data_IF_062860371454
#
_entry.id   IF_062860371454
#
_cell.length_a   1.000
_cell.length_b   1.000
_cell.length_c   1.000
_cell.angle_alpha   90.00
_cell.angle_beta   90.00
_cell.angle_gamma   90.00
#
_symmetry.space_group_name_H-M   'P 1'
#
loop_
_entity.id
_entity.type
_entity.pdbx_description
1 polymer ?
#
# COMPACT_ATOMS: atom_id res chain seq x y z
N UNK A 1 29.27 15.99 -10.45
CA UNK A 1 27.99 16.12 -9.45
C UNK A 1 26.74 16.61 -10.17
N UNK A 2 26.92 17.13 -10.85
CA UNK A 2 25.56 17.17 -11.60
C UNK A 2 25.04 15.78 -12.47
N UNK A 3 26.08 15.35 -13.18
CA UNK A 3 26.05 14.19 -13.52
C UNK A 3 25.37 13.04 -13.04
N UNK A 4 25.83 13.21 -12.01
CA UNK A 4 25.67 11.78 -11.02
C UNK A 4 24.20 12.02 -10.63
N UNK A 5 24.02 13.69 -10.41
CA UNK A 5 22.15 14.18 -9.98
C UNK A 5 21.34 14.02 -11.21
N UNK A 6 21.90 14.10 -12.39
CA UNK A 6 20.85 14.15 -13.32
C UNK A 6 20.71 12.40 -13.87
N UNK A 7 21.92 11.51 -13.72
CA UNK A 7 21.42 10.22 -13.92
C UNK A 7 20.98 9.19 -13.16
N UNK A 8 21.01 9.66 -11.76
CA UNK A 8 20.08 9.14 -10.39
C UNK A 8 18.92 9.78 -10.71
N UNK A 9 18.77 10.87 -11.54
CA UNK A 9 16.83 11.67 -11.58
C UNK A 9 16.10 10.60 -13.31
N UNK A 10 17.52 10.73 -14.25
CA UNK A 10 16.98 9.90 -15.45
C UNK A 10 16.93 8.04 -14.99
N UNK A 11 17.29 7.87 -14.05
CA UNK A 11 17.20 5.92 -13.87
C UNK A 11 15.93 6.05 -12.78
N UNK A 12 15.51 7.40 -12.05
CA UNK A 12 14.31 7.36 -11.42
C UNK A 12 12.81 7.33 -12.49
N UNK A 13 13.13 8.51 -13.29
CA UNK A 13 12.50 8.74 -13.95
C UNK A 13 12.05 7.28 -14.97
N UNK A 14 13.25 6.73 -15.45
CA UNK A 14 12.59 5.52 -16.16
C UNK A 14 12.64 4.30 -15.13
N UNK A 15 12.90 4.12 -14.37
CA UNK A 15 12.16 3.31 -13.33
C UNK A 15 11.08 3.14 -12.94
N UNK A 16 10.39 4.42 -13.21
CA UNK A 16 9.26 5.26 -13.42
C UNK A 16 8.11 4.67 -14.32
N UNK A 17 8.24 5.20 -15.44
CA UNK A 17 8.20 4.88 -16.65
C UNK A 17 8.01 3.04 -16.71
N UNK A 18 9.24 2.37 -17.11
CA UNK A 18 8.91 1.29 -16.30
C UNK A 18 7.92 0.35 -15.99
N UNK A 19 7.47 0.80 -14.70
CA UNK A 19 6.71 0.74 -13.67
C UNK A 19 5.36 1.04 -13.89
N UNK A 20 5.17 1.95 -15.02
CA UNK A 20 3.65 2.57 -15.24
C UNK A 20 3.26 2.30 -16.54
N UNK A 21 3.98 0.85 -17.29
CA UNK A 21 3.66 0.17 -18.42
C UNK A 21 2.81 -1.15 -17.92
N UNK A 22 2.43 -1.56 -16.68
CA UNK A 22 1.81 -2.54 -16.00
C UNK A 22 0.70 -2.82 -16.75
N UNK A 23 0.15 -3.50 -17.99
CA UNK A 23 -0.68 -3.93 -18.19
C UNK A 23 -1.27 -4.93 -17.45
N UNK A 24 -0.78 -5.78 -16.53
CA UNK A 24 -0.42 -7.45 -16.37
C UNK A 24 -0.90 -7.71 -15.08
N UNK A 25 -1.68 -7.33 -13.89
CA UNK A 25 -1.67 -7.28 -12.50
C UNK A 25 -2.38 -8.69 -12.15
N UNK A 26 -2.90 -9.27 -13.44
CA UNK A 26 -4.09 -10.71 -13.62
C UNK A 26 -3.03 -11.11 -14.02
N UNK A 27 -2.05 -11.04 -14.99
CA UNK A 27 -1.62 -12.54 -15.99
C UNK A 27 0.01 -12.21 -14.69
N UNK A 28 0.38 -13.79 -14.81
CA UNK A 28 1.71 -14.61 -14.49
C UNK A 28 3.05 -13.93 -15.40
N UNK A 29 3.93 -13.38 -14.55
CA UNK A 29 4.83 -14.16 -15.05
C UNK A 29 6.36 -13.54 -13.78
N UNK A 30 7.20 -14.49 -13.81
CA UNK A 30 8.31 -14.64 -13.38
C UNK A 30 9.30 -13.50 -14.10
N UNK A 31 9.58 -11.91 -13.89
CA UNK A 31 10.78 -11.37 -13.51
C UNK A 31 10.90 -9.86 -13.53
N UNK A 32 11.63 -9.37 -12.53
CA UNK A 32 12.51 -8.11 -12.12
C UNK A 32 12.00 -6.98 -12.54
N UNK A 33 11.29 -6.32 -11.82
CA UNK A 33 11.85 -4.86 -11.09
C UNK A 33 11.44 -4.90 -9.49
N UNK A 34 12.37 -4.08 -8.82
CA UNK A 34 12.13 -3.82 -7.34
C UNK A 34 10.68 -2.97 -7.45
N UNK A 35 9.60 -3.04 -6.26
CA UNK A 35 8.63 -2.85 -6.52
C UNK A 35 9.01 -1.24 -5.49
N UNK A 36 7.96 -0.26 -5.79
CA UNK A 36 8.08 1.24 -4.71
C UNK A 36 7.79 0.22 -3.40
N UNK A 37 8.47 1.13 -2.64
CA UNK A 37 8.54 0.60 -1.45
C UNK A 37 7.47 0.89 -0.63
N UNK A 38 7.16 -0.72 0.13
CA UNK A 38 5.57 -0.67 0.59
C UNK A 38 5.06 0.35 1.34
N UNK A 39 5.92 1.18 2.50
CA UNK A 39 5.38 2.30 2.89
C UNK A 39 5.36 3.36 2.41
N UNK A 40 4.77 3.42 0.97
CA UNK A 40 4.71 4.54 0.08
C UNK A 40 3.67 4.55 -0.20
N UNK A 41 2.37 3.24 -0.37
CA UNK A 41 1.88 3.12 -1.03
C UNK A 41 1.11 2.90 0.38
N UNK A 42 1.26 2.60 1.28
CA UNK A 42 0.50 2.45 2.77
C UNK A 42 0.48 3.96 2.86
N UNK A 43 1.21 5.29 3.11
CA UNK A 43 1.01 6.80 3.52
C UNK A 43 0.28 7.33 2.51
N UNK A 44 0.34 7.05 0.89
CA UNK A 44 -0.77 7.86 0.18
C UNK A 44 -1.94 7.51 0.36
N UNK A 45 -2.35 5.83 0.70
CA UNK A 45 -3.25 4.99 1.05
C UNK A 45 -4.50 5.90 2.38
N UNK A 46 -3.72 5.70 3.15
CA UNK A 46 -3.84 6.76 4.49
C UNK A 46 -4.39 7.96 4.42
N UNK A 47 -3.70 8.65 3.67
CA UNK A 47 -4.02 10.10 3.30
C UNK A 47 -4.89 10.37 2.54
N UNK A 48 -5.51 9.82 1.68
CA UNK A 48 -6.67 9.95 0.65
C UNK A 48 -7.50 8.89 1.56
N UNK A 49 -7.86 8.24 2.62
CA UNK A 49 -8.57 7.95 2.89
C UNK A 49 -9.33 8.73 4.08
N UNK A 50 -8.69 9.62 4.95
CA UNK A 50 -8.73 10.33 5.55
C UNK A 50 -9.68 11.59 5.11
N UNK A 51 -9.32 12.54 4.01
CA UNK A 51 -9.68 13.60 3.16
C UNK A 51 -10.56 13.36 2.13
N UNK A 52 -10.50 11.96 1.81
CA UNK A 52 -12.07 11.81 0.51
C UNK A 52 -11.86 12.67 -0.25
N UNK A 53 -12.95 13.13 -1.20
CA UNK A 53 -13.03 14.38 -2.11
C UNK A 53 -12.88 15.15 -2.45
N UNK A 54 -12.34 15.65 -1.20
CA UNK A 54 -12.17 17.10 -0.60
C UNK A 54 -10.52 17.56 -0.63
N UNK A 55 -10.36 16.09 -0.01
CA UNK A 55 -8.37 16.05 -0.09
C UNK A 55 -7.95 16.16 -1.79
N UNK A 56 -8.56 15.24 -2.59
CA UNK A 56 -8.05 15.50 -4.06
C UNK A 56 -8.26 16.22 -4.54
N UNK A 57 -9.24 17.09 -4.23
CA UNK A 57 -9.67 18.85 -4.95
C UNK A 57 -8.15 20.00 -4.26
N UNK A 58 -8.43 19.42 -2.73
CA UNK A 58 -7.28 20.32 -2.18
C UNK A 58 -5.77 20.71 -2.90
N UNK A 59 -5.36 19.25 -2.78
CA UNK A 59 -3.92 19.10 -3.39
C UNK A 59 -3.81 19.12 -4.46
N UNK A 60 -4.50 19.43 -5.21
CA UNK A 60 -5.26 19.64 -7.48
C UNK A 60 -4.47 21.23 -7.36
N UNK A 61 -5.36 21.81 -6.66
CA UNK A 61 -5.48 23.25 -6.74
C UNK A 61 -3.59 23.49 -6.18
N UNK A 62 -3.61 23.29 -4.80
CA UNK A 62 -1.95 23.22 -4.36
C UNK A 62 -0.83 22.82 -5.57
N UNK A 63 -1.13 22.11 -6.36
CA UNK A 63 -0.35 21.44 -7.27
C UNK A 63 -0.16 22.17 -8.21
N UNK A 64 -1.04 22.79 -9.09
CA UNK A 64 -1.58 23.88 -9.83
C UNK A 64 -1.02 24.88 -9.30
N UNK A 65 -0.81 25.88 -7.98
CA UNK A 65 -0.29 26.70 -7.66
C UNK A 65 1.53 26.80 -7.80
N UNK A 66 1.43 25.24 -7.15
CA UNK A 66 3.35 25.18 -7.61
C UNK A 66 3.91 25.21 -9.17
N UNK A 67 2.78 24.38 -9.98
CA UNK A 67 2.85 24.84 -11.23
C UNK A 67 3.07 25.92 -11.89
N UNK A 68 1.99 26.87 -11.89
CA UNK A 68 1.81 27.90 -12.04
C UNK A 68 3.09 29.21 -11.48
N UNK A 69 3.33 29.06 -10.04
CA UNK A 69 4.89 29.13 -9.71
C UNK A 69 6.10 29.29 -10.55
N UNK A 70 6.37 27.39 -10.72
CA UNK A 70 7.89 27.14 -11.38
C UNK A 70 7.28 27.90 -13.04
N UNK A 71 6.33 28.33 -14.21
CA UNK A 71 5.38 28.57 -14.83
C UNK A 71 6.19 29.84 -14.85
N UNK A 72 5.68 30.93 -14.15
CA UNK A 72 6.19 32.49 -14.10
C UNK A 72 7.53 32.58 -13.39
N UNK A 73 8.47 31.46 -12.97
CA UNK A 73 10.15 31.64 -13.00
C UNK A 73 10.47 31.58 -14.54
N UNK A 74 10.30 30.42 -15.02
CA UNK A 74 10.38 30.28 -16.88
C UNK A 74 10.05 31.27 -17.55
N UNK A 75 9.06 32.19 -17.25
CA UNK A 75 8.45 33.28 -18.05
C UNK A 75 9.40 34.23 -17.86
N UNK A 76 9.73 34.52 -16.68
CA UNK A 76 10.90 35.94 -16.01
C UNK A 76 11.92 35.40 -16.73
N UNK A 77 12.18 34.59 -16.94
CA UNK A 77 13.90 33.85 -17.47
C UNK A 77 14.10 34.37 -19.03
N UNK A 78 12.72 34.42 -19.70
CA UNK A 78 13.02 34.58 -21.45
C UNK A 78 11.92 35.62 -21.29
N UNK A 79 11.34 36.63 -20.51
CA UNK A 79 10.89 37.97 -20.79
C UNK A 79 11.59 38.93 -20.94
N UNK A 80 13.10 38.65 -20.68
CA UNK A 80 14.14 39.44 -21.04
C UNK A 80 13.98 40.92 -19.58
N UNK A 81 14.80 40.59 -18.73
CA UNK A 81 14.67 41.35 -17.62
C UNK A 81 15.86 42.95 -19.14
N UNK A 82 15.40 43.30 -19.84
CA UNK A 82 15.75 44.69 -20.12
C UNK A 82 15.19 45.62 -19.44
N UNK A 83 16.22 45.85 -18.38
CA UNK A 83 16.39 46.85 -17.57
C UNK A 83 15.50 46.73 -16.23
N UNK A 84 15.82 46.05 -15.30
CA UNK A 84 15.21 45.85 -13.80
C UNK A 84 16.38 46.49 -13.13
N UNK A 85 16.00 48.01 -12.83
CA UNK A 85 16.61 48.66 -11.40
C UNK A 85 16.85 47.04 -10.09
N UNK A 86 17.51 47.41 -9.52
CA UNK A 86 18.10 46.22 -8.38
C UNK A 86 16.54 46.39 -7.45
N UNK A 87 15.84 47.41 -6.98
CA UNK A 87 14.33 47.09 -6.77
C UNK A 87 13.62 45.77 -7.39
N UNK A 88 13.25 45.61 -8.55
CA UNK A 88 12.87 44.96 -9.59
C UNK A 88 13.30 43.07 -9.62
N UNK A 89 14.83 43.17 -9.83
CA UNK A 89 15.62 42.24 -9.40
C UNK A 89 14.98 41.76 -7.77
N UNK A 90 15.49 42.71 -6.86
CA UNK A 90 14.43 42.39 -5.49
C UNK A 90 13.62 41.58 -5.61
N UNK A 91 12.54 42.27 -6.21
CA UNK A 91 11.00 41.33 -6.45
C UNK A 91 11.03 40.53 -6.94
N UNK A 92 11.77 39.79 -7.75
CA UNK A 92 11.89 38.81 -8.54
C UNK A 92 12.23 37.47 -6.97
N UNK A 93 13.04 38.00 -6.70
CA UNK A 93 13.90 37.26 -5.51
C UNK A 93 12.79 37.26 -4.70
N UNK A 94 12.23 38.30 -4.41
CA UNK A 94 11.09 37.92 -3.42
C UNK A 94 9.94 37.24 -3.64
N UNK A 95 9.32 37.13 -5.09
CA UNK A 95 8.68 36.49 -5.37
C UNK A 95 9.42 34.39 -5.47
N UNK A 96 10.37 34.79 -5.39
CA UNK A 96 10.85 33.32 -5.90
C UNK A 96 11.39 32.66 -4.15
N UNK A 97 11.47 33.16 -3.47
CA UNK A 97 11.72 33.35 -2.11
C UNK A 97 9.87 32.66 -1.58
N UNK A 98 9.22 33.96 -1.77
CA UNK A 98 7.48 33.29 -1.37
C UNK A 98 7.35 32.23 -1.63
N UNK A 99 7.38 31.89 -3.17
CA UNK A 99 7.17 30.58 -3.54
C UNK A 99 7.89 29.35 -3.30
N UNK A 100 9.04 29.48 -2.50
CA UNK A 100 9.56 28.53 -1.84
C UNK A 100 9.17 28.16 -0.62
N UNK A 101 9.13 29.36 0.16
CA UNK A 101 8.43 29.13 1.56
C UNK A 101 6.99 28.76 1.33
N UNK A 102 6.60 28.91 0.46
CA UNK A 102 4.65 28.49 0.28
C UNK A 102 4.85 27.12 0.30
N UNK A 103 5.45 26.67 -0.81
CA UNK A 103 5.84 25.20 -1.64
C UNK A 103 6.04 24.55 -0.11
N UNK A 104 7.12 25.34 0.73
CA UNK A 104 7.70 24.30 2.03
C UNK A 104 6.91 24.08 2.56
N UNK A 105 5.71 25.35 3.13
CA UNK A 105 4.82 25.28 4.05
C UNK A 105 3.94 24.65 3.99
N UNK A 106 2.84 24.69 2.70
CA UNK A 106 1.90 23.57 2.18
C UNK A 106 2.60 22.14 2.36
N UNK A 107 3.92 21.63 1.76
CA UNK A 107 4.37 20.62 2.11
C UNK A 107 4.11 20.12 4.07
N UNK A 108 4.58 20.78 4.74
CA UNK A 108 4.97 21.00 5.88
C UNK A 108 3.38 20.45 6.64
N UNK A 109 2.67 21.26 6.13
CA UNK A 109 1.16 20.88 6.14
C UNK A 109 0.90 19.68 6.16
N UNK A 110 0.99 19.52 4.32
CA UNK A 110 0.93 17.89 4.20
C UNK A 110 1.38 16.38 4.87
N UNK A 111 3.01 17.45 5.51
CA UNK A 111 3.37 16.01 5.80
C UNK A 111 2.80 16.33 7.31
N UNK A 112 2.64 17.31 7.90
CA UNK A 112 1.53 17.15 9.36
C UNK A 112 0.50 16.59 9.49
N UNK A 113 -0.25 16.78 8.55
CA UNK A 113 -1.44 16.17 8.18
C UNK A 113 -1.34 14.39 8.10
N UNK A 114 -0.34 14.28 7.89
CA UNK A 114 0.05 12.76 7.47
C UNK A 114 0.50 12.16 8.49
N UNK A 115 0.49 11.83 9.51
CA UNK A 115 0.57 10.72 10.28
C UNK A 115 0.69 9.23 10.32
N UNK A 116 1.25 9.10 8.97
CA UNK A 116 1.66 7.89 9.57
C UNK A 116 2.72 7.35 8.71
N UNK A 117 3.98 6.40 8.83
CA UNK A 117 5.19 6.08 9.26
C UNK A 117 5.68 6.48 7.75
N UNK A 118 4.90 5.45 6.65
CA UNK A 118 5.79 5.75 5.00
C UNK A 118 5.30 7.02 4.58
N UNK A 119 4.68 8.01 5.04
CA UNK A 119 4.94 9.40 4.24
C UNK A 119 6.48 9.88 4.69
N UNK A 120 6.81 9.16 6.27
CA UNK A 120 8.07 10.10 5.92
C UNK A 120 9.13 9.09 5.12
N UNK A 121 9.36 8.52 4.17
CA UNK A 121 10.26 7.87 3.47
C UNK A 121 10.11 8.68 2.25
N UNK A 122 8.77 9.48 1.70
CA UNK A 122 8.74 9.85 0.49
C UNK A 122 8.05 11.29 0.48
N UNK A 123 7.76 11.95 1.56
CA UNK A 123 8.24 13.40 2.73
C UNK A 123 9.42 13.31 2.53
N UNK A 124 10.24 12.59 2.56
CA UNK A 124 11.91 12.23 2.75
C UNK A 124 12.41 12.78 1.98
N UNK A 125 12.60 11.56 0.58
CA UNK A 125 12.84 11.78 -0.82
C UNK A 125 12.21 12.79 -1.35
N UNK A 126 11.12 13.12 -1.64
CA UNK A 126 10.67 14.47 -1.90
C UNK A 126 11.24 15.88 -1.25
N UNK A 127 11.45 15.42 0.09
CA UNK A 127 11.93 16.95 0.95
C UNK A 127 13.50 16.97 0.29
N UNK A 128 13.82 15.87 -0.42
CA UNK A 128 15.49 15.49 -0.85
C UNK A 128 15.68 16.06 -1.89
N UNK A 129 14.59 16.34 -3.08
CA UNK A 129 14.31 16.42 -4.40
C UNK A 129 14.08 17.56 -4.33
N UNK A 130 12.34 18.24 -4.05
CA UNK A 130 11.97 19.72 -4.13
C UNK A 130 13.10 20.50 -3.62
N UNK A 131 13.16 20.62 -2.66
CA UNK A 131 13.95 21.57 -1.55
C UNK A 131 14.80 21.71 -2.15
N UNK A 132 15.66 20.86 -2.75
CA UNK A 132 17.03 21.45 -3.88
C UNK A 132 16.72 22.22 -4.59
N UNK A 133 15.73 21.72 -5.46
CA UNK A 133 15.15 22.76 -6.59
C UNK A 133 14.93 24.00 -6.08
N UNK A 134 14.06 24.10 -4.86
CA UNK A 134 13.52 25.38 -4.13
C UNK A 134 15.06 26.31 -3.99
N UNK A 135 15.90 25.52 -3.07
CA UNK A 135 17.35 26.47 -3.01
C UNK A 135 18.36 26.39 -3.88
N UNK A 136 17.91 25.38 -5.09
CA UNK A 136 18.48 26.26 -6.60
C UNK A 136 18.04 27.10 -7.03
N UNK A 137 16.67 28.00 -7.01
CA UNK A 137 16.11 28.84 -7.74
C UNK A 137 16.75 29.98 -7.38
N UNK A 138 16.68 30.50 -5.83
CA UNK A 138 18.08 31.83 -5.87
C UNK A 138 18.99 31.54 -6.15
N UNK A 139 19.83 30.61 -6.69
CA UNK A 139 21.20 30.32 -6.95
C UNK A 139 21.09 30.43 -8.63
N UNK A 140 19.86 29.77 -9.38
CA UNK A 140 19.77 30.12 -10.54
C UNK A 140 19.47 31.78 -10.61
N UNK A 141 18.76 32.58 -9.94
CA UNK A 141 18.49 33.83 -9.99
C UNK A 141 19.91 34.82 -10.06
N UNK A 142 20.92 34.43 -9.13
CA UNK A 142 21.83 34.91 -8.63
C UNK A 142 22.91 34.67 -9.86
N UNK A 143 23.15 33.21 -10.77
CA UNK A 143 23.99 33.02 -11.55
C UNK A 143 23.48 33.84 -13.04
N UNK A 144 21.87 33.58 -13.09
CA UNK A 144 21.50 34.25 -14.28
C UNK A 144 22.25 35.70 -14.58
N UNK A 145 21.51 36.66 -13.04
CA UNK A 145 22.30 38.11 -12.79
C UNK A 145 23.46 38.35 -13.16
N UNK A 146 24.51 37.33 -12.98
CA UNK A 146 25.84 37.03 -12.75
C UNK A 146 26.05 37.38 -14.28
N UNK A 147 25.62 36.34 -15.08
CA UNK A 147 26.04 36.25 -16.71
C UNK A 147 25.52 37.30 -17.33
N UNK A 148 24.09 37.55 -17.13
CA UNK A 148 23.46 39.21 -17.77
C UNK A 148 24.81 40.12 -17.59
N UNK A 149 25.21 40.53 -16.28
CA UNK A 149 25.78 41.64 -15.92
C UNK A 149 27.32 41.56 -16.33
N UNK A 150 27.71 40.02 -16.92
CA UNK A 150 29.24 39.78 -17.55
C UNK A 150 28.98 39.99 -19.08
N UNK A 151 27.92 40.57 -20.05
CA UNK A 151 27.76 40.19 -21.36
C UNK A 151 27.25 39.33 -22.01
N UNK A 152 27.23 38.28 -21.14
CA UNK A 152 26.90 37.06 -21.78
C UNK A 152 25.38 37.25 -22.88
N UNK A 153 24.81 36.21 -23.53
CA UNK A 153 23.84 36.46 -24.65
C UNK A 153 22.67 35.72 -23.35
N UNK A 154 21.21 36.66 -23.96
CA UNK A 154 20.41 37.01 -22.74
C UNK A 154 19.40 34.83 -22.72
N UNK A 155 19.55 34.88 -23.76
CA UNK A 155 19.36 33.61 -23.84
C UNK A 155 19.93 32.37 -22.96
N UNK A 156 21.26 32.27 -22.76
CA UNK A 156 22.23 31.72 -22.46
C UNK A 156 21.84 31.60 -21.04
N UNK A 157 22.07 33.09 -20.73
CA UNK A 157 21.77 33.69 -19.14
C UNK A 157 20.50 33.31 -18.81
N UNK A 158 20.00 32.69 -19.05
CA UNK A 158 18.43 32.29 -18.78
C UNK A 158 18.25 30.72 -18.18
N UNK A 159 19.19 29.98 -19.41
CA UNK A 159 19.49 28.40 -18.96
C UNK A 159 19.37 28.35 -17.60
N UNK A 160 19.65 28.22 -16.39
CA UNK A 160 19.85 28.11 -14.77
C UNK A 160 18.30 28.43 -14.53
N UNK A 161 17.68 29.13 -14.93
CA UNK A 161 16.05 29.53 -14.41
C UNK A 161 15.17 28.94 -15.42
N UNK A 162 15.42 28.65 -16.71
CA UNK A 162 14.88 27.50 -17.59
C UNK A 162 14.98 26.20 -17.38
N UNK A 163 15.82 25.81 -17.05
CA UNK A 163 16.05 24.21 -16.58
C UNK A 163 15.54 24.07 -15.14
N UNK A 164 15.41 24.92 -13.99
CA UNK A 164 14.96 24.73 -12.41
C UNK A 164 13.21 24.86 -12.90
N UNK A 165 12.69 25.59 -13.70
CA UNK A 165 11.69 25.73 -13.92
C UNK A 165 11.09 24.45 -14.88
N UNK A 166 11.30 24.03 -15.87
CA UNK A 166 11.41 22.98 -16.28
C UNK A 166 11.08 21.25 -15.34
N UNK A 167 12.04 21.45 -14.89
CA UNK A 167 12.05 20.17 -13.62
C UNK A 167 11.31 20.32 -12.51
N UNK A 168 10.69 21.57 -12.44
CA UNK A 168 9.32 21.85 -11.49
C UNK A 168 8.63 22.09 -11.92
N UNK A 169 8.02 22.05 -13.04
CA UNK A 169 6.66 21.72 -14.01
C UNK A 169 6.90 19.76 -14.52
N UNK A 170 7.98 19.39 -14.43
CA UNK A 170 7.81 18.42 -14.66
C UNK A 170 7.76 17.24 -13.89
N UNK A 171 8.32 17.58 -12.22
CA UNK A 171 7.72 17.27 -10.71
C UNK A 171 6.44 17.27 -10.79
N UNK A 172 5.99 18.73 -10.79
CA UNK A 172 4.25 19.07 -10.47
C UNK A 172 3.43 18.11 -11.41
N UNK A 173 3.86 17.86 -12.96
CA UNK A 173 2.99 17.06 -13.72
C UNK A 173 2.76 15.44 -13.23
N UNK A 174 4.18 14.84 -12.84
CA UNK A 174 4.25 13.87 -12.24
C UNK A 174 3.24 13.34 -11.48
N UNK A 175 2.95 14.22 -10.35
CA UNK A 175 2.76 14.19 -8.89
C UNK A 175 0.90 14.64 -9.58
N UNK A 176 0.52 15.49 -10.23
CA UNK A 176 -0.67 15.65 -10.32
C UNK A 176 -1.24 14.49 -11.20
N UNK A 177 -0.45 13.63 -12.58
CA UNK A 177 -0.75 12.46 -12.91
C UNK A 177 -1.27 11.68 -12.12
N UNK A 178 -0.15 11.23 -10.88
CA UNK A 178 -0.20 10.10 -9.67
C UNK A 178 -1.70 10.29 -9.16
N UNK A 179 -1.47 11.90 -8.22
CA UNK A 179 -2.80 11.97 -8.18
C UNK A 179 -4.46 12.11 -8.60
N UNK A 180 -4.63 12.51 -9.40
CA UNK A 180 -5.50 12.08 -10.53
C UNK A 180 -6.04 10.43 -10.88
N UNK A 181 -4.74 10.13 -11.09
CA UNK A 181 -5.02 8.63 -11.37
C UNK A 181 -5.70 7.89 -10.32
N UNK A 182 -4.98 8.13 -9.08
CA UNK A 182 -5.39 7.62 -7.41
C UNK A 182 -7.15 8.37 -7.23
N UNK A 183 -7.24 9.18 -7.30
CA UNK A 183 -8.23 9.32 -7.19
C UNK A 183 -9.78 8.70 -8.29
N UNK A 184 -9.18 8.92 -9.97
CA UNK A 184 -10.18 7.99 -10.78
C UNK A 184 -9.81 6.53 -10.06
N UNK A 185 -8.97 5.73 -9.62
CA UNK A 185 -8.98 4.62 -8.95
C UNK A 185 -10.14 4.38 -7.88
N UNK A 186 -9.92 5.50 -6.74
CA UNK A 186 -10.36 5.22 -5.28
C UNK A 186 -12.04 5.67 -6.11
N UNK A 187 -12.51 6.29 -6.74
CA UNK A 187 -14.05 6.79 -7.95
C UNK A 187 -14.44 5.50 -8.63
N UNK A 188 -13.47 4.77 -9.09
CA UNK A 188 -14.21 3.38 -9.79
C UNK A 188 -13.81 2.79 -8.62
N UNK A 189 -13.48 2.24 -7.12
CA UNK A 189 -13.93 1.56 -6.28
C UNK A 189 -15.34 1.59 -5.81
N UNK A 190 -15.37 3.11 -5.16
CA UNK A 190 -16.27 3.87 -4.90
C UNK A 190 -17.46 2.97 -5.53
N UNK A 191 -17.63 3.65 -6.91
CA UNK A 191 -19.12 2.79 -7.85
C UNK A 191 -18.79 1.91 -8.14
N UNK A 192 -17.76 0.72 -8.00
CA UNK A 192 -18.15 -0.79 -7.93
C UNK A 192 -18.93 -1.22 -6.59
N UNK A 193 -18.48 -0.22 -5.27
CA UNK A 193 -19.14 -0.74 -3.83
C UNK A 193 -20.64 -0.44 -4.26
N UNK A 194 -20.48 0.59 -4.31
CA UNK A 194 -22.48 1.12 -4.57
C UNK A 194 -22.89 0.38 -5.38
N UNK A 195 -22.37 -0.30 -6.66
CA UNK A 195 -22.88 -1.46 -7.63
C UNK A 195 -23.28 -2.37 -6.92
N UNK A 196 -22.22 -3.31 -5.89
CA UNK A 196 -22.50 -4.33 -5.56
C UNK A 196 -23.75 -4.26 -4.48
N UNK A 197 -23.50 -2.80 -4.18
CA UNK A 197 -24.22 -2.97 -2.51
C UNK A 197 -25.63 -2.97 -3.08
N UNK A 198 -25.97 -2.07 -4.11
CA UNK A 198 -27.24 -1.87 -4.91
C UNK A 198 -27.88 -3.43 -4.89
N UNK A 199 -27.22 -4.24 -5.70
CA UNK A 199 -27.64 -5.64 -6.08
C UNK A 199 -28.06 -6.24 -4.72
N UNK A 200 -27.03 -6.52 -3.59
CA UNK A 200 -27.32 -7.01 -2.61
C UNK A 200 -28.86 -6.51 -2.08
N UNK A 201 -28.48 -5.52 -1.75
CA UNK A 201 -29.84 -4.85 -1.05
C UNK A 201 -31.28 -4.90 -1.83
N UNK A 202 -31.40 -5.38 -2.92
CA UNK A 202 -32.39 -6.09 -3.85
C UNK A 202 -32.76 -6.86 -3.42
N UNK A 203 -31.87 -8.16 -3.21
CA UNK A 203 -31.96 -9.38 -2.93
C UNK A 203 -32.10 -9.60 -1.38
N UNK A 204 -31.45 -8.83 -0.36
CA UNK A 204 -31.99 -9.11 0.98
C UNK A 204 -32.56 -7.82 2.00
N UNK A 205 -32.55 -7.11 1.20
CA UNK A 205 -33.34 -5.90 1.39
C UNK A 205 -32.56 -5.17 2.51
N UNK A 206 -32.85 -3.59 3.23
CA UNK A 206 -32.57 -2.47 3.72
C UNK A 206 -32.05 -2.78 4.54
N UNK A 207 -33.09 -3.64 5.72
CA UNK A 207 -31.97 -3.87 7.07
C UNK A 207 -31.30 -4.93 7.06
N UNK A 208 -31.11 -5.56 5.92
CA UNK A 208 -30.03 -6.80 6.21
C UNK A 208 -28.59 -6.48 5.61
N UNK A 209 -28.66 -5.07 5.12
CA UNK A 209 -27.47 -4.20 4.37
C UNK A 209 -27.15 -2.66 4.86
N UNK A 210 -28.11 -2.81 6.01
CA UNK A 210 -27.38 -1.69 6.92
C UNK A 210 -25.95 -1.32 6.83
N UNK A 211 -25.68 -2.16 7.73
CA UNK A 211 -23.95 -2.41 8.08
C UNK A 211 -23.26 -1.97 6.93
N UNK A 212 -23.52 -2.35 5.84
CA UNK A 212 -22.74 -2.48 4.45
C UNK A 212 -23.35 -0.79 4.27
N UNK A 213 -23.78 -0.62 4.08
CA UNK A 213 -24.53 1.10 3.79
C UNK A 213 -23.96 2.22 4.33
N UNK A 214 -23.51 1.65 5.76
CA UNK A 214 -23.06 2.55 6.98
C UNK A 214 -21.84 2.43 6.77
N UNK A 215 -20.99 1.05 6.26
CA UNK A 215 -19.85 1.01 6.33
C UNK A 215 -19.56 1.56 5.25
N UNK A 216 -20.06 1.94 4.00
CA UNK A 216 -19.84 2.27 3.05
C UNK A 216 -19.84 4.00 3.18
N UNK A 217 -20.80 4.82 3.88
CA UNK A 217 -20.71 5.94 3.51
C UNK A 217 -19.94 6.48 4.99
N UNK A 218 -19.74 5.56 5.89
CA UNK A 218 -18.76 6.25 7.06
C UNK A 218 -17.56 5.76 6.55
N UNK A 219 -17.05 5.12 5.48
CA UNK A 219 -15.40 5.08 4.45
C UNK A 219 -15.96 6.93 4.34
N UNK A 220 -16.87 7.42 3.14
CA UNK A 220 -16.67 8.59 3.36
C UNK A 220 -17.09 9.47 4.17
N UNK A 221 -17.01 9.27 5.61
CA UNK A 221 -16.62 10.18 7.03
C UNK A 221 -16.15 9.50 8.31
N UNK A 222 -15.80 9.59 9.55
CA UNK A 222 -15.10 9.00 10.13
C UNK A 222 -15.94 7.97 11.14
N UNK A 223 -15.68 6.51 10.67
CA UNK A 223 -15.76 5.48 11.64
C UNK A 223 -15.18 5.34 12.94
N UNK A 224 -15.64 5.61 14.31
CA UNK A 224 -14.49 5.28 15.21
C UNK A 224 -14.05 3.37 14.79
N UNK A 225 -13.01 3.58 14.41
CA UNK A 225 -12.40 1.98 14.46
C UNK A 225 -10.88 2.34 15.04
N UNK A 226 -10.80 1.37 15.53
CA UNK A 226 -9.85 1.24 16.66
C UNK A 226 -8.56 1.28 16.30
N UNK A 227 -7.88 1.94 17.05
CA UNK A 227 -6.43 3.05 16.49
C UNK A 227 -5.40 1.62 16.09
N UNK A 228 -5.87 0.60 16.72
CA UNK A 228 -4.49 -0.22 15.87
C UNK A 228 -5.17 -1.05 14.75
N UNK A 229 -6.27 -0.87 14.36
CA UNK A 229 -6.59 -1.47 13.25
C UNK A 229 -5.99 -0.22 11.94
N UNK A 230 -5.80 -0.78 10.78
CA UNK A 230 -5.14 0.73 9.74
C UNK A 230 -6.22 0.66 8.69
N UNK A 231 -6.92 1.60 8.14
CA UNK A 231 -7.99 1.67 7.16
C UNK A 231 -6.83 1.40 5.91
N UNK A 232 -6.91 0.92 5.66
CA UNK A 232 -6.16 0.38 3.71
C UNK A 232 -7.63 0.22 2.99
N UNK A 233 -8.79 -0.64 3.15
CA UNK A 233 -9.71 -0.87 2.05
C UNK A 233 -11.27 -0.62 2.77
N UNK A 234 -11.92 -1.70 2.66
CA UNK A 234 -13.16 -1.85 3.23
C UNK A 234 -13.44 -2.52 5.05
N UNK A 235 -13.36 -1.16 5.64
CA UNK A 235 -13.42 -2.17 7.06
C UNK A 235 -15.10 -1.81 7.45
N UNK A 236 -15.71 -3.00 7.61
CA UNK A 236 -17.12 -3.17 8.54
C UNK A 236 -16.96 -2.46 9.55
N UNK A 237 -18.05 -1.58 9.80
CA UNK A 237 -19.06 -1.05 11.05
C UNK A 237 -18.73 -2.30 11.88
N UNK A 238 -19.07 -1.77 13.64
CA UNK A 238 -19.66 -2.56 14.79
C UNK A 238 -18.99 -4.43 14.08
N UNK A 239 -18.10 -4.43 13.54
CA UNK A 239 -17.59 -6.06 13.60
C UNK A 239 -16.87 -5.93 14.95
N UNK A 240 -16.92 -6.91 16.10
CA UNK A 240 -15.67 -7.21 17.06
C UNK A 240 -14.64 -6.64 16.71
N UNK A 241 -13.80 -5.73 17.79
CA UNK A 241 -12.54 -5.36 17.22
C UNK A 241 -12.21 -6.09 18.20
N UNK A 242 -11.27 -7.23 17.55
CA UNK A 242 -10.88 -8.34 18.73
C UNK A 242 -9.78 -8.78 17.79
N UNK A 243 -8.56 -8.54 18.48
CA UNK A 243 -7.35 -8.68 17.54
C UNK A 243 -6.79 -10.41 17.39
N UNK A 244 -7.09 -11.13 18.57
CA UNK A 244 -7.40 -12.59 18.57
C UNK A 244 -8.67 -13.14 18.85
N UNK A 245 -9.15 -14.17 18.13
CA UNK A 245 -10.11 -14.85 18.23
C UNK A 245 -9.60 -16.27 19.36
N UNK A 246 -10.53 -16.80 19.85
CA UNK A 246 -10.86 -18.31 20.48
C UNK A 246 -10.63 -19.29 19.37
N UNK A 247 -9.64 -20.17 19.42
CA UNK A 247 -10.07 -21.44 18.73
C UNK A 247 -11.62 -22.29 19.04
N UNK A 248 -12.12 -22.15 20.40
CA UNK A 248 -13.61 -22.45 20.85
C UNK A 248 -14.45 -22.17 19.92
N UNK A 249 -14.35 -20.27 19.36
CA UNK A 249 -15.72 -20.12 18.20
C UNK A 249 -15.68 -20.46 17.12
N UNK A 250 -15.08 -21.35 16.64
CA UNK A 250 -15.16 -22.29 15.63
C UNK A 250 -15.23 -23.74 15.55
N UNK A 251 -16.62 -24.53 15.16
CA UNK A 251 -16.72 -25.59 15.07
C UNK A 251 -15.95 -26.81 14.68
N UNK A 252 -15.28 -26.28 13.34
CA UNK A 252 -14.58 -27.22 12.60
C UNK A 252 -13.12 -27.58 13.44
N UNK A 253 -12.79 -26.73 13.95
CA UNK A 253 -11.64 -26.71 14.77
C UNK A 253 -10.82 -28.22 15.14
N UNK A 254 -11.54 -28.52 16.36
CA UNK A 254 -11.01 -29.89 16.87
C UNK A 254 -11.19 -31.18 15.94
N UNK A 255 -11.88 -30.93 14.82
CA UNK A 255 -12.21 -32.05 13.88
C UNK A 255 -10.25 -31.71 12.58
N UNK A 256 -10.38 -30.34 12.57
CA UNK A 256 -9.05 -30.17 11.82
C UNK A 256 -7.45 -30.42 12.41
N UNK A 257 -7.98 -29.94 13.97
CA UNK A 257 -6.81 -30.60 14.93
C UNK A 257 -6.49 -31.87 15.13
N UNK A 258 -7.07 -32.78 14.88
CA UNK A 258 -6.95 -33.90 14.92
C UNK A 258 -6.85 -34.55 13.73
N UNK A 259 -6.85 -34.10 12.49
CA UNK A 259 -6.23 -34.12 11.20
C UNK A 259 -4.90 -34.04 11.39
N UNK A 260 -4.12 -33.56 12.27
CA UNK A 260 -3.11 -32.77 12.51
C UNK A 260 -1.66 -33.33 12.34
N UNK A 261 -1.86 -35.02 12.50
CA UNK A 261 -0.33 -35.51 11.83
C UNK A 261 -0.57 -35.61 10.67
N UNK A 262 -1.15 -36.16 10.02
CA UNK A 262 -1.24 -36.18 8.38
C UNK A 262 -1.19 -35.15 8.06
N UNK A 263 -1.62 -33.60 8.32
CA UNK A 263 -1.76 -32.51 8.04
C UNK A 263 -0.21 -32.20 7.97
N UNK A 264 0.76 -32.45 8.78
CA UNK A 264 2.15 -32.08 9.00
C UNK A 264 2.52 -32.91 8.55
N UNK A 265 2.40 -34.54 7.95
CA UNK A 265 3.23 -35.12 6.96
C UNK A 265 2.86 -34.58 5.72
N UNK A 266 1.87 -34.21 5.26
CA UNK A 266 1.55 -33.71 3.90
C UNK A 266 3.29 -32.41 3.40
N UNK A 267 2.24 -31.52 4.72
CA UNK A 267 2.91 -29.98 5.09
C UNK A 267 4.51 -30.75 4.50
N UNK A 268 4.89 -31.12 5.47
CA UNK A 268 6.47 -31.51 5.50
C UNK A 268 7.08 -32.05 3.91
N UNK A 269 5.94 -33.02 3.59
CA UNK A 269 6.72 -33.51 2.32
C UNK A 269 6.52 -32.74 0.90
N UNK A 270 5.44 -31.82 0.94
CA UNK A 270 4.98 -30.89 -0.06
C UNK A 270 6.03 -29.49 0.06
N UNK A 271 6.55 -29.01 1.50
CA UNK A 271 7.15 -27.91 1.53
C UNK A 271 8.87 -28.55 1.27
N UNK A 272 9.76 -29.83 1.52
CA UNK A 272 10.84 -30.34 1.81
C UNK A 272 11.38 -30.74 0.20
N UNK A 273 10.36 -30.64 -1.21
CA UNK A 273 10.50 -30.98 -2.33
C UNK A 273 10.99 -29.45 -2.48
N UNK A 274 11.84 -28.64 -3.71
CA UNK A 274 11.92 -27.21 -4.13
C UNK A 274 11.46 -27.16 -5.12
N UNK A 275 10.57 -27.98 -6.16
CA UNK A 275 9.66 -28.18 -6.13
C UNK A 275 8.04 -27.92 -6.05
N UNK A 276 7.48 -26.49 -6.67
CA UNK A 276 6.17 -25.76 -6.09
C UNK A 276 6.25 -25.03 -5.22
N UNK A 277 7.32 -24.88 -4.51
CA UNK A 277 7.78 -23.45 -3.68
C UNK A 277 7.65 -22.13 -4.85
N UNK A 278 6.70 -20.88 -3.79
CA UNK A 278 6.84 -19.80 -4.76
C UNK A 278 7.30 -18.74 -3.63
N UNK A 279 8.43 -17.87 -3.95
CA UNK A 279 8.61 -16.96 -3.24
C UNK A 279 7.14 -15.75 -3.22
N UNK A 280 7.10 -15.56 -1.78
CA UNK A 280 5.69 -14.68 -1.97
C UNK A 280 5.91 -12.87 -1.24
N UNK A 281 5.24 -12.30 -1.76
CA UNK A 281 5.74 -11.35 -1.31
C UNK A 281 4.02 -10.69 -0.93
N UNK A 282 3.86 -10.07 0.17
CA UNK A 282 2.72 -9.35 0.28
C UNK A 282 3.19 -7.98 -0.29
N UNK A 283 2.25 -7.17 -1.01
CA UNK A 283 1.77 -5.89 -1.00
C UNK A 283 2.15 -5.23 0.37
N UNK A 284 2.85 -3.84 0.26
CA UNK A 284 3.06 -3.23 1.53
C UNK A 284 3.34 -4.00 2.45
N UNK A 285 4.51 -4.82 2.74
CA UNK A 285 5.19 -5.38 4.06
C UNK A 285 6.28 -5.48 3.60
N UNK A 286 7.49 -5.14 4.31
CA UNK A 286 8.72 -5.22 4.43
C UNK A 286 9.01 -6.69 4.93
N UNK A 287 9.53 -7.72 3.75
CA UNK A 287 9.78 -9.29 4.21
C UNK A 287 10.94 -9.45 4.61
N UNK A 288 11.43 -10.69 5.12
CA UNK A 288 12.45 -11.38 4.72
C UNK A 288 12.47 -12.28 4.04
N UNK A 289 13.14 -13.99 3.67
CA UNK A 289 12.93 -14.70 2.84
C UNK A 289 11.75 -16.04 3.62
N UNK A 290 10.33 -15.45 2.43
CA UNK A 290 9.29 -16.18 3.08
C UNK A 290 8.54 -16.70 1.55
N UNK A 291 8.50 -18.23 1.53
CA UNK A 291 8.42 -18.86 0.41
C UNK A 291 6.73 -19.85 1.17
N UNK A 292 5.85 -19.98 -0.21
CA UNK A 292 4.37 -20.44 0.03
C UNK A 292 4.72 -21.52 -0.76
N UNK A 293 3.73 -22.88 -0.36
CA UNK A 293 3.40 -23.97 -0.82
C UNK A 293 1.77 -23.71 -0.79
N UNK A 294 1.07 -23.12 -2.13
CA UNK A 294 -0.51 -22.74 -2.47
C UNK A 294 -1.01 -23.86 -2.58
N UNK A 295 -1.87 -23.73 -1.90
CA UNK A 295 -3.43 -24.64 -1.81
C UNK A 295 -4.71 -24.23 -2.00
N UNK A 296 -4.63 -22.60 -1.64
CA UNK A 296 -5.76 -22.09 -2.83
C UNK A 296 -5.46 -21.08 -3.15
N UNK A 297 -5.66 -20.56 -4.58
CA UNK A 297 -4.91 -19.64 -5.07
C UNK A 297 -6.68 -19.33 -6.17
N UNK A 298 -7.16 -17.95 -6.14
CA UNK A 298 -7.66 -17.39 -6.45
C UNK A 298 -9.01 -18.11 -6.06
N UNK A 299 -9.31 -18.30 -4.94
CA UNK A 299 -10.48 -18.93 -4.51
C UNK A 299 -10.48 -20.65 -5.25
N UNK A 300 -9.67 -21.24 -5.72
CA UNK A 300 -9.68 -22.52 -6.47
C UNK A 300 -8.55 -23.45 -5.72
N UNK A 301 -8.90 -24.59 -5.54
CA UNK A 301 -7.88 -25.12 -5.58
C UNK A 301 -6.76 -25.36 -6.24
N UNK A 302 -5.40 -25.52 -5.96
CA UNK A 302 -4.23 -25.94 -7.06
C UNK A 302 -4.43 -27.04 -6.79
N UNK A 303 -4.18 -28.09 -8.66
CA UNK A 303 -3.78 -29.29 -8.67
C UNK A 303 -2.73 -29.88 -7.75
N UNK A 304 -1.73 -29.53 -7.26
CA UNK A 304 -0.38 -29.59 -6.70
C UNK A 304 -0.95 -29.99 -5.07
N UNK A 305 -2.26 -28.87 -4.71
CA UNK A 305 -2.97 -29.50 -3.29
C UNK A 305 -3.87 -30.88 -3.33
N UNK A 306 -4.50 -31.20 -3.94
CA UNK A 306 -5.49 -32.52 -4.39
C UNK A 306 -4.74 -33.41 -4.73
N UNK A 307 -3.40 -33.61 -5.39
CA UNK A 307 -2.22 -34.39 -5.32
C UNK A 307 -1.37 -35.18 -4.20
N UNK A 308 -0.88 -33.91 -3.70
CA UNK A 308 0.07 -33.94 -2.14
C UNK A 308 -0.18 -33.89 -1.49
N UNK A 309 -1.66 -33.43 -1.02
CA UNK A 309 -2.13 -32.55 0.38
C UNK A 309 -3.86 -33.33 0.73
N UNK A 310 -3.99 -34.09 0.49
CA UNK A 310 -5.86 -34.64 0.67
C UNK A 310 -6.11 -34.36 1.89
N UNK A 311 -5.89 -34.79 2.82
CA UNK A 311 -6.32 -34.71 4.28
C UNK A 311 -5.83 -33.43 4.49
N UNK A 312 -4.82 -32.32 4.65
CA UNK A 312 -5.28 -31.01 4.83
C UNK A 312 -6.28 -30.11 3.67
N UNK A 313 -6.25 -30.55 2.56
CA UNK A 313 -7.81 -30.13 1.62
C UNK A 313 -9.15 -30.53 2.15
N UNK A 314 -9.58 -31.82 2.47
CA UNK A 314 -10.35 -32.17 3.25
C UNK A 314 -10.74 -31.71 4.32
N UNK A 315 -9.53 -31.47 5.35
CA UNK A 315 -10.02 -30.15 6.63
C UNK A 315 -10.21 -28.50 6.26
N UNK A 316 -9.57 -28.18 4.96
CA UNK A 316 -10.01 -27.11 4.65
C UNK A 316 -11.41 -27.13 4.22
N UNK A 317 -12.26 -28.14 3.35
CA UNK A 317 -13.18 -28.00 3.46
C UNK A 317 -14.17 -28.34 3.84
N UNK A 318 -14.26 -28.19 5.62
CA UNK A 318 -14.61 -28.14 6.46
C UNK A 318 -14.82 -26.86 7.41
N UNK A 319 -13.99 -25.50 6.82
CA UNK A 319 -13.82 -24.26 7.11
C UNK A 319 -14.73 -23.71 6.89
N UNK A 320 -15.47 -22.88 7.23
CA UNK A 320 -17.39 -22.19 6.95
C UNK A 320 -16.78 -21.29 5.60
N UNK A 321 -17.38 -21.20 4.89
CA UNK A 321 -17.71 -20.80 3.38
C UNK A 321 -16.60 -20.99 2.20
N UNK A 322 -15.55 -22.75 2.48
CA UNK A 322 -15.13 -22.91 1.91
C UNK A 322 -15.71 -23.12 0.20
N UNK A 323 -15.19 -23.31 -0.81
CA UNK A 323 -13.91 -22.49 -0.76
C UNK A 323 -13.84 -21.21 -1.49
N UNK A 324 -14.22 -20.34 -0.76
CA UNK A 324 -13.95 -19.19 -0.59
C UNK A 324 -13.10 -18.73 0.64
N UNK A 325 -12.11 -18.30 0.34
CA UNK A 325 -10.99 -18.07 0.92
C UNK A 325 -10.18 -16.98 -0.03
N UNK A 326 -9.86 -16.28 0.86
CA UNK A 326 -8.51 -15.20 0.13
C UNK A 326 -7.18 -15.57 -0.24
N UNK A 327 -7.06 -16.31 0.87
CA UNK A 327 -5.47 -17.35 0.25
C UNK A 327 -5.87 -18.45 1.36
N UNK A 328 -5.12 -19.63 0.57
CA UNK A 328 -4.62 -20.86 1.43
C UNK A 328 -3.65 -21.26 1.20
N UNK A 329 -2.29 -21.77 1.72
CA UNK A 329 -1.00 -22.06 1.81
C UNK A 329 -0.12 -22.62 3.00
N UNK A 330 0.63 -23.38 2.92
CA UNK A 330 1.73 -23.76 4.12
C UNK A 330 2.78 -22.49 3.43
N UNK A 331 2.83 -21.75 4.68
CA UNK A 331 3.90 -20.40 4.95
C UNK A 331 5.05 -20.29 5.80
N UNK A 332 6.08 -20.76 4.56
CA UNK A 332 7.35 -21.02 5.01
C UNK A 332 8.28 -19.63 5.33
N UNK A 333 8.66 -19.60 6.42
CA UNK A 333 9.54 -17.71 6.56
C UNK A 333 11.00 -18.97 7.24
N UNK A 334 11.73 -18.23 6.24
CA UNK A 334 13.10 -18.71 6.34
C UNK A 334 13.81 -18.62 7.64
N UNK A 335 15.14 -19.30 8.23
CA UNK A 335 15.46 -18.89 9.24
C UNK A 335 16.43 -17.21 9.65
N UNK A 336 16.18 -16.60 10.30
CA UNK A 336 16.53 -15.34 10.58
C UNK A 336 15.71 -14.95 9.66
N UNK A 337 14.73 -14.74 9.66
CA UNK A 337 13.83 -13.89 8.76
C UNK A 337 12.80 -13.34 9.79
N UNK A 338 12.45 -11.82 9.05
CA UNK A 338 11.48 -11.21 9.55
C UNK A 338 10.54 -10.48 8.54
N UNK A 339 8.98 -10.18 8.54
CA UNK A 339 7.88 -10.04 8.05
C UNK A 339 8.04 -8.92 9.10
N UNK A 340 7.93 -7.22 8.49
CA UNK A 340 7.52 -6.49 9.60
C UNK A 340 6.36 -6.01 9.49
N UNK A 341 6.02 -5.10 10.76
CA UNK A 341 4.92 -4.65 11.38
C UNK A 341 3.88 -3.88 10.13
N UNK A 342 3.06 -4.87 9.66
CA UNK A 342 1.90 -4.15 8.29
C UNK A 342 0.64 -4.64 9.08
N UNK A 343 -0.57 -3.96 8.04
CA UNK A 343 -1.93 -4.22 8.40
C UNK A 343 -2.11 -4.68 7.25
N UNK A 344 -3.65 -5.65 7.04
CA UNK A 344 -4.15 -6.16 5.87
C UNK A 344 -5.54 -4.91 5.70
N UNK A 345 -6.03 -4.92 4.09
CA UNK A 345 -7.19 -4.26 3.80
C UNK A 345 -8.38 -4.15 4.59
N UNK A 346 -8.67 -5.34 5.37
CA UNK A 346 -9.92 -5.33 5.92
C UNK A 346 -9.92 -6.46 6.71
N UNK A 347 -11.08 -5.51 7.85
CA UNK A 347 -11.95 -6.50 9.27
C UNK A 347 -12.54 -7.73 8.90
N UNK A 348 -13.21 -7.99 7.85
CA UNK A 348 -14.25 -8.47 7.40
C UNK A 348 -13.48 -10.04 7.20
N UNK A 349 -11.97 -10.43 7.39
CA UNK A 349 -11.25 -11.41 7.50
C UNK A 349 -10.82 -11.70 8.58
N UNK A 350 -10.96 -13.35 8.96
CA UNK A 350 -9.78 -13.68 10.16
C UNK A 350 -8.61 -14.99 9.35
N UNK A 351 -7.89 -14.39 9.83
CA UNK A 351 -6.56 -15.38 9.82
C UNK A 351 -6.24 -16.56 10.68
N UNK A 352 -6.63 -17.51 10.00
CA UNK A 352 -5.52 -18.99 10.99
C UNK A 352 -4.72 -19.27 10.55
N UNK A 353 -3.93 -19.56 11.56
CA UNK A 353 -2.27 -20.05 11.67
C UNK A 353 -2.60 -21.61 12.28
N UNK A 354 -2.15 -22.37 11.48
CA UNK A 354 -2.19 -24.25 12.15
C UNK A 354 -0.53 -24.42 12.06
N UNK A 355 -0.16 -24.33 13.23
CA UNK A 355 1.22 -24.90 13.30
C UNK A 355 1.98 -25.97 13.20
N UNK A 356 2.65 -26.11 11.68
CA UNK A 356 3.52 -27.41 11.26
C UNK A 356 4.71 -27.33 11.70
N UNK A 357 5.29 -26.71 11.80
CA UNK A 357 6.72 -27.47 12.31
C UNK A 357 7.17 -25.59 13.14
N UNK A 358 7.41 -25.50 14.16
CA UNK A 358 7.53 -24.45 14.94
C UNK A 358 8.43 -23.93 15.52
N UNK A 359 10.06 -24.09 15.76
CA UNK A 359 11.24 -23.56 15.95
C UNK A 359 10.89 -22.66 17.17
N UNK A 360 11.16 -22.89 18.67
CA UNK A 360 10.89 -22.38 19.67
C UNK A 360 11.63 -20.83 20.15
N UNK A 361 12.34 -20.42 18.94
CA UNK A 361 12.93 -18.78 18.31
C UNK A 361 11.64 -17.87 17.38
N UNK A 362 10.24 -18.63 17.33
CA UNK A 362 9.62 -18.31 16.09
C UNK A 362 8.22 -17.22 16.84
N UNK A 363 8.02 -16.49 16.37
CA UNK A 363 6.76 -15.79 17.06
C UNK A 363 5.45 -15.06 16.10
N UNK A 364 4.48 -14.35 16.27
CA UNK A 364 3.59 -13.34 16.06
C UNK A 364 3.30 -12.12 17.12
N UNK A 365 3.02 -11.24 16.67
CA UNK A 365 2.69 -9.96 17.09
C UNK A 365 1.40 -9.31 16.63
N UNK A 366 0.13 -9.61 17.08
CA UNK A 366 -1.26 -8.51 16.53
C UNK A 366 -1.65 -7.65 17.34
N UNK A 367 -1.78 -6.59 17.18
CA UNK A 367 -1.63 -5.59 18.25
C UNK A 367 -0.62 -5.54 19.16
N UNK A 368 -1.26 -5.26 20.22
CA UNK A 368 0.06 -5.14 21.76
C UNK A 368 0.52 -6.64 21.77
N UNK A 369 0.14 -7.83 21.70
CA UNK A 369 -0.02 -9.53 22.24
C UNK A 369 0.73 -9.98 21.19
N UNK A 370 1.74 -10.99 21.75
CA UNK A 370 2.59 -11.49 21.32
C UNK A 370 2.33 -13.22 21.67
N UNK A 371 2.74 -14.37 20.35
CA UNK A 371 1.99 -15.61 20.60
C UNK A 371 3.05 -16.09 19.95
N UNK A 372 3.30 -17.17 20.46
CA UNK A 372 4.35 -18.49 19.52
C UNK A 372 2.97 -19.53 19.10
N UNK A 373 3.73 -20.35 18.07
CA UNK A 373 2.85 -21.00 17.47
C UNK A 373 2.98 -22.62 18.18
N UNK A 374 1.98 -23.31 18.56
CA UNK A 374 1.91 -24.55 18.99
C UNK A 374 2.03 -25.62 17.54
N UNK A 375 3.02 -26.69 17.95
CA UNK A 375 2.34 -27.68 16.41
C UNK A 375 1.06 -27.67 16.49
N UNK A 376 0.39 -28.05 15.35
CA UNK A 376 -0.43 -28.59 16.00
C UNK A 376 -2.06 -28.35 16.43
N UNK A 377 -1.88 -27.06 16.48
CA UNK A 377 -2.75 -25.74 17.20
C UNK A 377 -2.87 -24.42 16.49
N UNK A 378 -4.33 -24.11 16.63
CA UNK A 378 -4.72 -22.74 15.65
C UNK A 378 -4.31 -21.69 16.93
N UNK A 379 -3.76 -20.67 15.91
CA UNK A 379 -4.16 -19.49 16.05
C UNK A 379 -4.74 -18.34 15.22
N UNK A 380 -5.65 -17.74 15.77
CA UNK A 380 -7.08 -17.13 14.81
C UNK A 380 -6.57 -15.62 15.24
N UNK A 381 -6.75 -14.05 14.19
CA UNK A 381 -6.72 -13.57 14.79
C UNK A 381 -7.28 -12.35 13.46
N UNK A 382 -7.63 -11.21 13.57
CA UNK A 382 -7.83 -10.29 12.42
C UNK A 382 -6.95 -9.58 12.06
N UNK A 383 -5.97 -9.45 10.95
CA UNK A 383 -4.97 -8.94 10.37
C UNK A 383 -4.99 -7.57 10.09
N UNK A 384 -6.59 -7.08 10.28
CA UNK A 384 -6.34 -5.60 9.63
C UNK A 384 -5.33 -4.77 10.87
N UNK A 385 -5.57 -5.63 12.53
CA UNK A 385 -4.63 -5.16 13.03
C UNK A 385 -3.18 -5.37 12.60
N UNK A 386 -2.13 -4.07 13.08
CA UNK A 386 -1.19 -4.18 13.14
C UNK A 386 -0.22 -5.65 13.56
N UNK A 387 0.66 -6.72 12.57
CA UNK A 387 1.14 -7.73 13.37
C UNK A 387 2.26 -7.78 12.15
N UNK A 388 3.02 -8.52 12.70
CA UNK A 388 4.61 -8.77 12.56
C UNK A 388 4.87 -10.32 12.93
N UNK A 389 5.76 -10.98 12.50
CA UNK A 389 6.41 -11.92 12.37
C UNK A 389 7.70 -12.53 12.44
N UNK A 390 8.14 -13.02 13.22
CA UNK A 390 9.69 -13.44 12.85
C UNK A 390 10.33 -14.85 13.30
N UNK A 391 11.09 -15.16 12.68
CA UNK A 391 11.81 -16.59 12.62
C UNK A 391 13.24 -16.34 13.60
N UNK A 392 13.61 -16.27 14.44
CA UNK A 392 14.57 -16.06 14.95
C UNK A 392 16.25 -16.80 14.88
N UNK A 393 15.22 -18.38 14.31
CA UNK A 393 15.96 -19.72 14.80
C UNK A 393 16.42 -20.15 13.56
N UNK A 394 17.37 -21.21 13.85
CA UNK A 394 18.28 -21.87 12.81
C UNK A 394 17.74 -22.89 11.94
N UNK A 395 16.18 -22.84 12.05
CA UNK A 395 15.51 -23.61 11.05
C UNK A 395 14.16 -23.34 10.52
N UNK A 396 13.70 -23.49 9.07
CA UNK A 396 12.40 -22.60 8.82
C UNK A 396 11.59 -23.37 10.31
N UNK A 397 10.16 -22.06 9.73
CA UNK A 397 8.74 -22.25 10.60
C UNK A 397 7.89 -22.23 9.49
N UNK A 398 7.33 -23.33 9.38
CA UNK A 398 6.04 -23.56 8.63
C UNK A 398 5.11 -23.62 9.28
N UNK A 399 3.69 -23.15 9.05
CA UNK A 399 2.27 -22.77 9.59
C UNK A 399 1.64 -22.65 8.45
N UNK A 400 0.52 -23.39 8.35
CA UNK A 400 -0.41 -23.32 7.22
C UNK A 400 -1.34 -21.88 7.72
N UNK A 401 -1.19 -21.10 6.46
CA UNK A 401 -2.37 -20.09 6.46
C UNK A 401 -3.21 -20.05 5.80
N UNK A 402 -4.22 -19.93 6.38
CA UNK A 402 -5.37 -19.72 5.56
C UNK A 402 -6.65 -18.57 5.79
N UNK A 403 -6.89 -17.74 5.01
CA UNK A 403 -7.81 -16.58 5.65
C UNK A 403 -9.20 -17.00 5.18
N UNK A 404 -10.38 -17.17 5.86
CA UNK A 404 -11.96 -17.00 5.85
C UNK A 404 -12.64 -15.86 6.11
N UNK A 405 -13.73 -15.78 6.24
CA UNK A 405 -14.95 -14.78 6.06
C UNK A 405 -15.10 -14.86 7.21
N UNK A 406 -15.34 -13.45 8.53
CA UNK A 406 -15.30 -13.51 9.66
C UNK A 406 -16.58 -13.53 10.33
N UNK A 407 -16.50 -14.49 11.36
CA UNK A 407 -17.62 -15.42 11.46
C UNK A 407 -18.88 -14.04 11.70
N UNK A 408 -18.94 -13.62 12.50
CA UNK A 408 -20.17 -12.18 12.48
C UNK A 408 -20.35 -11.50 11.44
N UNK A 409 -20.21 -12.05 10.06
CA UNK A 409 -20.59 -11.67 9.12
C UNK A 409 -22.20 -12.53 8.66
N UNK A 410 -23.08 -11.31 8.27
CA UNK A 410 -24.41 -11.95 7.72
C UNK A 410 -23.98 -12.71 6.66
N UNK A 411 -25.27 -12.99 5.87
CA UNK A 411 -25.62 -13.67 4.74
C UNK A 411 -25.61 -12.81 3.62
N UNK A 412 -26.29 -11.46 3.93
CA UNK A 412 -25.84 -10.33 2.69
C UNK A 412 -24.53 -10.00 2.78
N UNK A 413 -23.71 -9.65 3.84
CA UNK A 413 -22.54 -8.93 3.99
C UNK A 413 -21.04 -10.22 3.04
N UNK A 414 -21.73 -10.91 3.35
CA UNK A 414 -20.61 -12.59 2.29
C UNK A 414 -21.08 -12.36 1.41
N UNK A 415 -21.76 -12.59 0.78
CA UNK A 415 -22.46 -12.19 -0.59
C UNK A 415 -22.06 -10.67 -1.40
N UNK A 416 -22.03 -9.83 -0.91
CA UNK A 416 -21.54 -8.54 -0.87
C UNK A 416 -20.03 -8.96 -0.96
N UNK A 417 -19.26 -9.13 0.08
CA UNK A 417 -17.57 -9.45 -0.28
C UNK A 417 -16.88 -10.33 -1.70
N UNK A 418 -18.41 -11.45 -1.96
CA UNK A 418 -18.06 -12.45 -2.29
C UNK A 418 -18.38 -12.00 -4.11
N UNK A 419 -19.32 -11.31 -4.11
CA UNK A 419 -19.33 -10.44 -5.21
C UNK A 419 -18.30 -9.23 -5.40
N UNK A 420 -18.01 -8.85 -4.58
CA UNK A 420 -16.65 -7.35 -4.97
C UNK A 420 -15.81 -8.33 -5.46
N UNK A 421 -14.96 -9.75 -4.88
CA UNK A 421 -14.39 -10.24 -5.31
C UNK A 421 -14.50 -10.99 -6.77
N UNK A 422 -15.91 -10.86 -7.50
CA UNK A 422 -16.24 -11.10 -8.73
C UNK A 422 -16.40 -12.77 -9.18
N UNK A 423 -17.05 -13.20 -7.81
CA UNK A 423 -17.53 -14.48 -7.49
C UNK A 423 -18.87 -14.05 -7.24
N UNK A 424 -20.00 -14.25 -8.08
CA UNK A 424 -21.53 -14.71 -6.95
C UNK A 424 -21.18 -15.71 -6.25
N UNK A 425 -22.48 -15.56 -5.13
CA UNK A 425 -21.99 -16.94 -4.01
C UNK A 425 -22.68 -18.36 -4.74
#
# INVERSE_FOLDING_TARGET
MLWHIGRAYLYSIFALCNSLYFRDIFRDDSNRNPPLSPLIIQAITSMLNLYGQRGYQSFTVLLGMQALAFAGLGLMALGGTAALSLPAAIGSWLLVAATALFSLRTWTIVSQAGFCLGLLTWTTALRYQLRPLLLLAPIGCVAEWVLRSSGVAQWVAALPLLLISGLGLLCSAVLLFLVVTLAKRSRLRDERHAQVLAKVHAEHGPDATRRLTDSIDCRRGALDVNPFQMRRGLMLADLPATAWHDPAEFPWVAAFESAGDAIQAEALRACGGASGLAAYQYPGAVQGNWNVFWLVRNNQLTPEAEAMCPATVAALRQVTGFPFMREAHFSILQPHSRIRPHCDESNTWVTGHFGISVPAQCGIRVGRERRRWEEKKFLFFDTSYEHEAWNDSDSPRIVLLFDFLHPRLSTAERDFLMQLRGKAA
#
